data_IF_002427918641
#
_entry.id   IF_002427918641
#
_cell.length_a   1.000
_cell.length_b   1.000
_cell.length_c   1.000
_cell.angle_alpha   90.00
_cell.angle_beta   90.00
_cell.angle_gamma   90.00
#
_symmetry.space_group_name_H-M   'P 1'
#
loop_
_entity.id
_entity.type
_entity.pdbx_description
1 polymer ?
#
# COMPACT_ATOMS: atom_id res chain seq x y z
N UNK A 1 19.67 -18.90 8.42
CA UNK A 1 18.85 -19.79 9.48
C UNK A 1 17.80 -20.33 8.51
N UNK A 2 17.52 -21.30 8.95
CA UNK A 2 16.25 -21.78 8.24
C UNK A 2 15.27 -22.62 9.78
N UNK A 3 13.90 -23.15 9.23
CA UNK A 3 13.22 -24.18 10.64
C UNK A 3 12.91 -25.17 9.63
N UNK A 4 12.58 -25.99 11.17
CA UNK A 4 12.37 -27.34 10.28
C UNK A 4 11.36 -27.83 11.66
N UNK A 5 10.19 -28.83 11.65
CA UNK A 5 8.93 -29.14 12.46
C UNK A 5 10.20 -30.09 13.60
N UNK A 6 9.72 -29.55 14.61
CA UNK A 6 10.36 -30.03 16.11
C UNK A 6 10.06 -31.62 16.12
N UNK A 7 10.81 -32.31 16.80
CA UNK A 7 11.12 -33.92 17.01
C UNK A 7 10.25 -33.77 18.79
N UNK A 8 10.48 -34.78 18.69
CA UNK A 8 9.94 -34.99 20.53
C UNK A 8 10.91 -35.03 21.45
N UNK A 9 12.51 -36.14 20.25
CA UNK A 9 13.89 -35.51 21.46
C UNK A 9 13.88 -34.29 21.58
N UNK A 10 13.55 -33.24 20.80
CA UNK A 10 13.96 -31.95 20.83
C UNK A 10 13.43 -31.10 22.01
N UNK A 11 12.05 -31.25 22.36
CA UNK A 11 11.04 -30.68 22.90
C UNK A 11 11.63 -29.91 24.23
N UNK A 12 12.36 -30.66 25.16
CA UNK A 12 12.87 -30.54 26.45
C UNK A 12 13.65 -29.08 26.51
N UNK A 13 14.64 -29.54 25.32
CA UNK A 13 15.79 -28.43 24.90
C UNK A 13 14.77 -27.10 24.11
N UNK A 14 13.74 -27.38 23.32
CA UNK A 14 13.01 -26.16 22.93
C UNK A 14 12.37 -25.21 24.70
N UNK A 15 11.78 -26.10 25.72
CA UNK A 15 11.61 -25.44 26.63
C UNK A 15 12.43 -24.76 27.31
N UNK A 16 13.78 -24.94 27.74
CA UNK A 16 14.88 -24.39 28.45
C UNK A 16 15.27 -23.18 28.17
N UNK A 17 14.70 -23.58 25.94
CA UNK A 17 15.64 -22.13 26.01
C UNK A 17 14.39 -21.31 25.78
N UNK A 18 12.84 -21.82 25.64
CA UNK A 18 11.62 -20.90 26.26
C UNK A 18 11.58 -19.37 27.36
N UNK A 19 11.85 -20.89 28.59
CA UNK A 19 11.97 -20.37 29.55
C UNK A 19 13.22 -19.09 29.29
N UNK A 20 14.58 -19.39 29.23
CA UNK A 20 15.34 -18.64 29.10
C UNK A 20 15.10 -16.89 28.55
N UNK A 21 14.31 -16.97 27.37
CA UNK A 21 13.64 -16.22 26.48
C UNK A 21 12.72 -15.32 26.98
N UNK A 22 11.43 -15.97 27.48
CA UNK A 22 10.39 -15.28 28.54
C UNK A 22 10.84 -14.72 29.87
N UNK A 23 11.47 -15.42 30.35
CA UNK A 23 12.27 -14.65 31.74
C UNK A 23 12.94 -13.15 31.15
N UNK A 24 13.27 -13.14 30.42
CA UNK A 24 14.07 -11.59 29.69
C UNK A 24 12.71 -10.22 29.58
N UNK A 25 11.54 -10.66 29.45
CA UNK A 25 10.39 -9.61 29.58
C UNK A 25 10.55 -9.38 30.97
N UNK A 26 11.07 -9.41 31.80
CA UNK A 26 10.69 -8.61 33.32
C UNK A 26 11.39 -7.40 32.98
N UNK A 27 12.79 -7.25 32.08
CA UNK A 27 13.53 -6.19 31.74
C UNK A 27 12.64 -5.35 30.85
N UNK A 28 11.87 -5.67 30.10
CA UNK A 28 10.96 -4.45 29.15
C UNK A 28 9.86 -4.39 29.84
N UNK A 29 9.37 -4.38 30.67
CA UNK A 29 7.80 -4.04 31.21
C UNK A 29 6.90 -5.08 31.84
N UNK A 30 7.63 -6.18 31.43
CA UNK A 30 6.48 -7.64 32.06
C UNK A 30 6.57 -7.58 33.58
N UNK A 31 5.61 -8.20 34.63
CA UNK A 31 5.76 -8.37 35.93
C UNK A 31 6.39 -9.81 36.15
N UNK A 32 7.26 -10.34 37.24
CA UNK A 32 7.15 -11.39 37.33
C UNK A 32 6.21 -12.31 37.29
N UNK A 33 6.65 -13.40 36.25
CA UNK A 33 5.45 -14.31 36.04
C UNK A 33 4.48 -13.92 35.17
N UNK A 34 4.79 -12.86 34.28
CA UNK A 34 3.95 -12.78 33.35
C UNK A 34 4.49 -12.96 31.84
N UNK A 35 4.67 -14.37 31.50
CA UNK A 35 5.39 -15.15 30.64
C UNK A 35 3.47 -15.78 29.85
N UNK A 36 3.77 -16.16 28.52
CA UNK A 36 2.75 -17.06 27.96
C UNK A 36 2.54 -18.16 28.33
N UNK A 37 0.97 -18.50 28.74
CA UNK A 37 0.46 -19.75 28.63
C UNK A 37 1.59 -21.20 28.60
N UNK A 38 1.56 -22.31 29.51
CA UNK A 38 2.71 -22.88 28.86
C UNK A 38 3.78 -23.02 28.08
N UNK A 39 4.55 -22.17 29.06
CA UNK A 39 6.58 -21.45 28.50
C UNK A 39 7.34 -22.29 28.58
N UNK A 40 6.97 -22.92 29.79
CA UNK A 40 7.60 -23.73 30.31
C UNK A 40 6.68 -25.12 30.61
N UNK A 41 6.02 -25.60 29.84
CA UNK A 41 5.25 -26.78 29.80
C UNK A 41 6.13 -27.87 28.47
N UNK A 42 6.42 -28.78 29.04
CA UNK A 42 7.10 -29.73 28.00
C UNK A 42 6.00 -30.73 27.39
N UNK A 43 5.09 -30.76 28.28
CA UNK A 43 3.66 -31.41 28.10
C UNK A 43 3.09 -30.88 26.93
N UNK A 44 3.02 -29.47 27.17
CA UNK A 44 2.28 -28.67 25.96
C UNK A 44 3.33 -28.39 24.70
N UNK A 45 4.02 -28.23 24.72
CA UNK A 45 5.16 -28.24 24.04
C UNK A 45 5.26 -29.48 22.85
N UNK A 46 5.46 -30.76 23.50
CA UNK A 46 5.19 -31.96 23.10
C UNK A 46 3.49 -32.03 22.28
N UNK A 47 2.81 -31.56 22.54
CA UNK A 47 1.82 -31.41 22.07
C UNK A 47 1.36 -30.60 20.84
N UNK A 48 2.03 -29.36 20.77
CA UNK A 48 2.75 -28.58 19.99
C UNK A 48 3.38 -29.23 18.50
N UNK A 49 4.54 -29.99 19.01
CA UNK A 49 5.64 -31.26 18.09
C UNK A 49 4.35 -31.79 17.32
N UNK A 50 3.52 -32.68 18.40
CA UNK A 50 2.29 -34.09 17.66
C UNK A 50 1.60 -33.33 16.62
N UNK A 51 1.29 -32.31 16.76
CA UNK A 51 -0.03 -31.96 15.43
C UNK A 51 0.60 -31.04 14.55
N UNK A 52 1.62 -30.94 14.92
CA UNK A 52 3.04 -30.23 13.94
C UNK A 52 3.06 -28.79 13.89
N UNK A 53 2.85 -28.11 15.02
CA UNK A 53 2.70 -26.61 14.63
C UNK A 53 4.27 -26.13 15.57
N UNK A 54 4.52 -26.99 16.27
CA UNK A 54 5.96 -26.59 16.97
C UNK A 54 7.19 -26.60 15.67
N UNK A 55 8.12 -25.78 15.60
CA UNK A 55 9.20 -25.55 14.77
C UNK A 55 10.47 -25.35 15.60
N UNK A 56 11.87 -25.76 15.30
CA UNK A 56 12.86 -25.51 15.55
C UNK A 56 13.39 -24.36 14.83
N UNK A 57 13.92 -23.46 15.29
CA UNK A 57 15.14 -22.82 14.47
C UNK A 57 16.42 -22.48 14.22
N UNK A 58 16.94 -23.24 13.03
CA UNK A 58 18.17 -23.54 13.33
C UNK A 58 19.15 -22.52 12.69
N UNK A 59 20.34 -22.67 12.99
CA UNK A 59 21.38 -21.73 12.22
C UNK A 59 22.85 -22.91 12.21
N UNK A 60 23.73 -23.17 10.92
CA UNK A 60 23.86 -24.40 10.73
C UNK A 60 23.30 -25.48 10.94
N UNK A 61 23.66 -26.36 11.84
CA UNK A 61 23.18 -27.25 13.46
C UNK A 61 22.86 -27.22 14.47
N UNK A 62 22.90 -25.46 14.96
CA UNK A 62 22.48 -24.88 16.22
C UNK A 62 21.16 -24.83 16.10
N UNK A 63 20.56 -24.81 16.85
CA UNK A 63 19.18 -24.34 17.40
C UNK A 63 19.02 -23.20 18.40
N UNK A 64 18.90 -22.25 17.81
CA UNK A 64 19.11 -20.84 18.91
C UNK A 64 17.39 -20.05 18.84
N UNK A 65 16.24 -21.17 18.84
CA UNK A 65 14.98 -20.68 19.29
C UNK A 65 14.02 -21.58 18.31
N UNK A 66 12.74 -21.03 18.39
CA UNK A 66 11.41 -22.01 18.19
C UNK A 66 10.42 -20.63 17.66
N UNK A 67 9.62 -21.48 16.92
CA UNK A 67 8.32 -21.36 16.78
C UNK A 67 6.90 -22.02 17.12
N UNK A 68 6.19 -21.45 17.36
CA UNK A 68 4.63 -22.27 17.19
C UNK A 68 3.81 -21.37 16.49
N UNK A 69 3.50 -22.31 15.13
CA UNK A 69 2.83 -21.42 14.09
C UNK A 69 1.74 -22.35 13.59
N UNK A 70 0.38 -21.89 13.31
CA UNK A 70 -1.07 -23.05 13.00
C UNK A 70 -1.52 -21.88 11.84
N UNK A 71 -1.66 -22.51 10.77
CA UNK A 71 -1.35 -22.49 9.43
C UNK A 71 -3.41 -22.64 9.33
N UNK A 72 -3.98 -21.88 8.80
CA UNK A 72 -5.21 -22.17 8.66
C UNK A 72 -5.88 -23.64 7.36
N UNK A 73 -6.53 -23.75 8.07
CA UNK A 73 -7.46 -25.25 6.91
C UNK A 73 -7.28 -24.51 5.43
N UNK A 74 -7.97 -23.70 5.12
CA UNK A 74 -7.77 -23.27 3.57
C UNK A 74 -7.01 -22.92 3.20
N UNK A 75 -5.61 -22.49 3.59
CA UNK A 75 -4.02 -22.36 3.27
C UNK A 75 -4.55 -20.85 3.29
N UNK A 76 -5.37 -19.85 3.65
CA UNK A 76 -4.97 -18.60 2.93
C UNK A 76 -4.17 -17.19 3.92
N UNK A 77 -4.06 -17.99 5.70
CA UNK A 77 -3.81 -17.65 6.25
C UNK A 77 -2.75 -18.48 7.32
N UNK A 78 -1.98 -17.55 8.02
CA UNK A 78 -0.72 -18.08 9.11
C UNK A 78 -1.20 -17.37 10.45
N UNK A 79 -1.44 -18.18 11.61
CA UNK A 79 -1.37 -17.79 12.59
C UNK A 79 0.19 -17.35 13.61
N UNK A 80 0.87 -16.88 13.77
CA UNK A 80 2.20 -16.89 14.67
C UNK A 80 1.92 -16.73 16.09
N UNK A 81 1.26 -18.28 16.79
CA UNK A 81 0.89 -17.90 17.84
C UNK A 81 2.37 -17.93 19.04
N UNK A 82 3.55 -17.83 18.55
CA UNK A 82 4.72 -17.71 19.81
C UNK A 82 6.12 -18.03 18.46
N UNK A 83 6.94 -17.21 18.94
CA UNK A 83 8.39 -17.04 18.40
C UNK A 83 9.38 -16.57 19.67
N UNK A 84 10.06 -17.38 19.81
CA UNK A 84 11.60 -16.73 20.69
C UNK A 84 12.70 -17.28 20.15
N UNK A 85 14.07 -16.84 20.71
CA UNK A 85 15.23 -16.89 20.66
C UNK A 85 15.75 -17.07 21.95
N UNK A 86 16.55 -18.11 22.03
CA UNK A 86 17.36 -18.23 23.30
C UNK A 86 18.14 -16.67 23.62
N UNK A 87 18.12 -16.46 24.91
CA UNK A 87 18.82 -15.19 25.36
C UNK A 87 20.16 -15.15 25.50
N UNK A 88 20.64 -16.38 24.87
CA UNK A 88 22.21 -16.41 24.60
C UNK A 88 22.25 -15.66 23.39
N UNK A 89 21.64 -15.61 22.49
CA UNK A 89 21.41 -15.54 21.25
C UNK A 89 20.55 -14.36 20.76
N UNK A 90 20.40 -12.95 21.54
CA UNK A 90 19.51 -12.12 21.87
C UNK A 90 20.51 -11.15 21.01
N UNK A 91 19.64 -9.79 20.59
CA UNK A 91 20.03 -8.71 19.57
C UNK A 91 21.67 -9.04 18.36
N UNK A 92 21.64 -10.39 17.99
CA UNK A 92 22.20 -10.92 16.41
C UNK A 92 21.40 -10.42 15.38
N UNK A 93 20.00 -9.84 15.46
CA UNK A 93 19.01 -9.87 14.46
C UNK A 93 18.39 -11.53 13.79
N UNK A 94 18.39 -12.37 15.26
CA UNK A 94 17.68 -14.16 14.39
C UNK A 94 16.31 -13.70 14.73
N UNK A 95 15.69 -12.64 15.53
CA UNK A 95 14.08 -12.73 15.65
C UNK A 95 13.72 -12.31 14.11
N UNK A 96 14.87 -11.38 13.61
CA UNK A 96 14.29 -10.98 12.18
C UNK A 96 14.36 -11.97 11.22
N UNK A 97 15.04 -12.90 11.17
CA UNK A 97 15.21 -13.78 10.41
C UNK A 97 14.62 -15.09 10.84
N UNK A 98 14.19 -15.03 11.60
CA UNK A 98 13.22 -16.01 11.75
C UNK A 98 11.76 -16.12 11.21
N UNK A 99 11.03 -14.83 11.37
CA UNK A 99 10.13 -14.00 11.10
C UNK A 99 10.33 -14.35 9.97
N UNK A 100 11.47 -13.39 8.78
CA UNK A 100 11.50 -14.25 7.20
C UNK A 100 11.54 -15.66 6.87
N UNK A 101 12.20 -16.81 7.74
CA UNK A 101 12.15 -18.02 7.61
C UNK A 101 10.40 -18.58 7.96
N UNK A 102 9.48 -17.77 8.74
CA UNK A 102 8.22 -18.66 8.65
C UNK A 102 7.50 -17.92 7.29
N UNK A 103 7.60 -17.03 7.09
CA UNK A 103 6.70 -16.20 5.95
C UNK A 103 7.72 -16.78 4.89
N UNK A 104 8.73 -17.66 4.31
CA UNK A 104 8.75 -18.04 3.72
C UNK A 104 8.75 -19.50 3.49
N UNK A 105 8.55 -20.09 4.82
CA UNK A 105 7.78 -21.56 4.88
C UNK A 105 6.88 -21.66 3.98
N UNK A 106 6.01 -20.80 4.10
CA UNK A 106 4.56 -20.76 4.10
C UNK A 106 4.20 -20.00 3.04
N UNK A 107 5.16 -20.22 1.56
CA UNK A 107 4.67 -19.29 0.38
C UNK A 107 3.04 -18.76 0.18
N UNK A 108 2.06 -19.96 0.54
CA UNK A 108 0.54 -20.11 -0.06
C UNK A 108 0.19 -19.23 0.60
N UNK A 109 0.28 -18.49 1.91
CA UNK A 109 -0.19 -17.95 2.62
C UNK A 109 -0.26 -16.46 2.05
N UNK A 110 -1.64 -15.80 1.85
CA UNK A 110 -1.62 -14.41 1.55
C UNK A 110 -1.27 -13.28 3.27
N UNK A 111 -1.98 -13.69 4.26
CA UNK A 111 -1.73 -13.52 5.40
C UNK A 111 -1.12 -14.14 6.23
N UNK A 112 -0.40 -13.18 7.72
CA UNK A 112 0.53 -13.57 8.71
C UNK A 112 -0.02 -12.89 10.27
N UNK A 113 -0.95 -13.24 10.88
CA UNK A 113 -1.59 -12.73 11.87
C UNK A 113 -0.76 -13.57 13.58
N UNK A 114 -0.71 -12.37 14.50
CA UNK A 114 0.25 -12.80 15.48
C UNK A 114 -0.57 -11.71 16.73
N UNK A 115 -0.26 -11.76 17.95
CA UNK A 115 -0.66 -10.97 19.01
C UNK A 115 0.50 -10.84 19.95
N UNK A 116 0.63 -9.58 20.73
CA UNK A 116 1.91 -9.58 21.49
C UNK A 116 1.13 -8.72 22.79
N UNK A 117 1.49 -8.82 24.29
CA UNK A 117 0.86 -7.60 25.14
C UNK A 117 1.37 -6.41 25.11
N UNK A 118 0.04 -5.78 25.27
CA UNK A 118 -0.03 -3.95 24.80
C UNK A 118 1.50 -3.41 25.44
N UNK A 119 1.71 -3.89 26.76
CA UNK A 119 3.33 -3.06 28.07
C UNK A 119 4.17 -4.29 27.09
N UNK A 120 4.50 -5.08 26.59
CA UNK A 120 5.90 -5.33 25.97
C UNK A 120 6.19 -4.15 24.88
N UNK A 121 6.67 -3.32 24.93
CA UNK A 121 7.22 -2.18 23.81
C UNK A 121 8.35 -3.17 22.58
N UNK A 122 9.01 -3.63 23.61
CA UNK A 122 10.31 -4.23 22.76
C UNK A 122 9.11 -4.93 21.30
N UNK A 123 8.48 -5.77 21.83
CA UNK A 123 7.71 -6.93 20.77
C UNK A 123 6.66 -5.82 20.04
N UNK A 124 6.24 -5.43 20.01
CA UNK A 124 5.14 -4.25 19.62
C UNK A 124 5.98 -3.29 18.67
N UNK A 125 7.52 -2.79 18.93
CA UNK A 125 8.01 -1.88 18.16
C UNK A 125 8.84 -2.96 17.19
N UNK A 126 9.09 -4.35 17.44
CA UNK A 126 9.98 -5.26 16.56
C UNK A 126 8.87 -5.58 14.89
N UNK A 127 7.49 -6.01 15.92
CA UNK A 127 6.16 -6.27 14.53
C UNK A 127 6.22 -5.29 13.57
N UNK A 128 6.61 -3.73 14.59
CA UNK A 128 5.90 -2.43 13.43
C UNK A 128 6.68 -2.39 12.24
N UNK A 129 8.36 -2.83 12.78
CA UNK A 129 9.34 -2.75 12.12
C UNK A 129 9.70 -3.82 10.90
N UNK A 130 8.76 -4.94 11.37
CA UNK A 130 9.05 -5.88 9.74
C UNK A 130 7.39 -5.40 8.96
N UNK A 131 6.97 -4.37 9.11
CA UNK A 131 5.65 -4.20 8.12
C UNK A 131 4.41 -4.77 9.00
N UNK A 132 4.41 -5.45 10.11
CA UNK A 132 3.13 -6.07 10.50
C UNK A 132 2.24 -4.22 11.05
N UNK A 133 0.86 -4.27 10.63
CA UNK A 133 -0.16 -3.55 11.13
C UNK A 133 -1.34 -3.98 12.27
N UNK A 134 -1.27 -2.90 12.94
CA UNK A 134 -1.89 -3.23 14.22
C UNK A 134 -3.56 -3.58 13.47
N UNK A 135 -4.58 -4.43 14.02
CA UNK A 135 -5.60 -4.30 13.50
C UNK A 135 -6.93 -4.17 15.00
N UNK A 136 -6.37 -4.50 15.22
CA UNK A 136 -7.13 -4.20 16.85
C UNK A 136 -6.14 -4.41 18.03
N UNK A 137 -6.86 -3.93 19.09
CA UNK A 137 -6.57 -3.92 20.64
C UNK A 137 -7.55 -4.09 21.50
N UNK A 138 -7.50 -5.43 22.49
CA UNK A 138 -8.06 -6.10 23.20
C UNK A 138 -7.84 -6.66 23.76
N UNK A 139 -8.28 -7.30 25.28
CA UNK A 139 -7.93 -7.53 26.20
C UNK A 139 -6.47 -7.43 26.84
N UNK A 140 -5.84 -6.52 26.58
CA UNK A 140 -4.55 -5.97 26.81
C UNK A 140 -3.41 -6.61 26.13
N UNK A 141 -4.29 -6.91 25.21
CA UNK A 141 -3.13 -7.33 23.85
C UNK A 141 -3.17 -6.92 22.39
N UNK A 142 -2.03 -6.25 21.23
CA UNK A 142 -1.93 -5.54 20.43
C UNK A 142 -2.38 -6.75 19.19
N UNK A 143 -3.57 -6.80 17.96
CA UNK A 143 -3.08 -7.79 17.13
C UNK A 143 -2.96 -6.86 15.69
N UNK A 144 -1.92 -8.07 15.60
CA UNK A 144 -1.00 -7.61 14.14
C UNK A 144 -1.32 -8.54 13.16
N UNK A 145 -1.13 -8.02 11.60
CA UNK A 145 -2.03 -8.42 10.60
C UNK A 145 -0.39 -7.77 9.48
N UNK A 146 0.14 -8.98 8.85
CA UNK A 146 0.51 -8.55 7.68
C UNK A 146 0.32 -9.45 6.44
N UNK A 147 0.29 -8.37 5.58
CA UNK A 147 -0.41 -9.12 4.33
C UNK A 147 0.66 -9.29 3.41
N UNK A 148 0.94 -10.54 2.89
CA UNK A 148 2.35 -10.48 2.44
C UNK A 148 1.83 -10.30 0.50
N UNK A 149 3.04 -8.75 -0.07
CA UNK A 149 2.73 -8.12 -0.85
C UNK A 149 2.89 -9.40 -2.19
N UNK A 150 1.39 -9.22 -3.13
CA UNK A 150 1.63 -9.73 -4.22
C UNK A 150 2.99 -9.53 -4.89
N UNK A 151 4.04 -10.24 -5.22
CA UNK A 151 5.35 -10.15 -5.57
C UNK A 151 5.48 -9.33 -6.96
N UNK A 152 4.42 -9.50 -7.67
CA UNK A 152 4.37 -8.76 -9.41
C UNK A 152 3.08 -7.39 -9.15
N UNK A 153 2.42 -6.96 -7.83
CA UNK A 153 1.66 -5.51 -8.10
C UNK A 153 3.35 -4.53 -7.88
N UNK A 154 2.51 -3.24 -8.66
CA UNK A 154 3.93 -2.00 -8.59
C UNK A 154 2.40 -0.99 -8.76
N UNK A 155 2.69 -0.23 -7.81
CA UNK A 155 1.71 1.57 -8.18
C UNK A 155 2.49 1.80 -9.45
N UNK A 156 1.96 2.53 -9.93
CA UNK A 156 2.72 3.83 -10.98
C UNK A 156 2.18 5.12 -10.71
N UNK A 157 2.69 6.06 -9.75
CA UNK A 157 1.93 7.52 -9.10
C UNK A 157 2.19 8.32 -10.57
N UNK A 158 1.30 9.22 -10.92
CA UNK A 158 1.37 10.47 -11.87
C UNK A 158 0.71 11.34 -11.36
N UNK A 159 1.82 12.49 -11.07
CA UNK A 159 1.47 13.58 -10.28
C UNK A 159 0.87 14.51 -10.99
N UNK A 160 0.29 15.26 -10.53
CA UNK A 160 -0.21 16.62 -11.13
C UNK A 160 0.15 17.97 -11.44
N UNK A 161 -0.10 18.86 -11.80
CA UNK A 161 0.23 19.82 -12.13
C UNK A 161 0.79 21.19 -11.18
N UNK A 162 2.12 20.78 -11.21
CA UNK A 162 3.23 21.67 -10.21
C UNK A 162 3.65 20.20 -9.26
N UNK A 163 3.15 19.79 -9.05
CA UNK A 163 3.87 18.00 -8.32
C UNK A 163 5.00 17.69 -9.38
N UNK A 164 5.26 16.58 -8.47
CA UNK A 164 6.42 16.00 -8.65
C UNK A 164 6.14 14.31 -8.72
N UNK A 165 7.11 13.28 -9.45
CA UNK A 165 7.04 11.91 -8.59
C UNK A 165 8.08 11.82 -7.66
N UNK A 166 8.32 12.33 -6.61
CA UNK A 166 8.26 12.41 -5.35
C UNK A 166 7.28 12.44 -4.18
N UNK A 167 6.33 12.75 -4.84
CA UNK A 167 4.87 12.55 -4.37
C UNK A 167 4.85 10.95 -3.65
N UNK A 168 5.42 10.19 -4.69
CA UNK A 168 4.99 8.69 -4.31
C UNK A 168 5.38 8.35 -3.03
N UNK A 169 5.96 8.91 -2.66
CA UNK A 169 7.19 8.42 -1.19
C UNK A 169 5.60 8.52 -0.04
N UNK A 170 4.63 9.47 -0.79
CA UNK A 170 3.66 9.14 0.42
C UNK A 170 2.86 8.12 0.58
N UNK A 171 2.48 7.55 -0.54
CA UNK A 171 1.70 6.70 -0.61
C UNK A 171 2.27 5.35 -0.53
N UNK A 172 4.24 5.06 -0.26
CA UNK A 172 4.59 4.05 -0.27
C UNK A 172 4.19 3.35 1.50
N UNK A 173 3.96 3.70 2.69
CA UNK A 173 3.45 3.42 3.77
C UNK A 173 2.34 3.19 3.79
N UNK A 174 1.38 4.06 2.87
CA UNK A 174 -0.36 3.40 2.72
C UNK A 174 -0.78 2.40 2.07
N UNK A 175 0.41 1.66 0.60
CA UNK A 175 0.43 0.50 0.11
C UNK A 175 1.21 -0.57 0.14
N UNK A 176 1.80 -0.97 1.52
CA UNK A 176 2.91 -1.43 1.86
C UNK A 176 3.36 -2.74 1.41
N UNK A 177 1.96 -3.50 0.43
CA UNK A 177 2.05 -4.72 -0.08
C UNK A 177 2.17 -4.25 -1.79
N UNK A 178 2.60 -2.92 -2.03
CA UNK A 178 3.26 -2.76 -3.31
C UNK A 178 4.29 -2.28 -3.39
N UNK A 179 5.18 -2.46 -4.38
CA UNK A 179 6.45 -1.18 -5.06
C UNK A 179 5.57 0.12 -5.08
N UNK A 180 6.20 0.79 -4.69
CA UNK A 180 5.08 2.47 -5.41
C UNK A 180 6.37 3.24 -6.18
N UNK A 181 6.37 3.21 -7.57
CA UNK A 181 6.95 4.35 -8.37
C UNK A 181 6.33 5.59 -8.27
N UNK A 182 7.54 6.43 -9.53
CA UNK A 182 6.87 7.48 -9.61
C UNK A 182 7.16 8.07 -10.92
N UNK A 183 6.01 8.49 -11.84
CA UNK A 183 6.50 8.59 -12.76
C UNK A 183 7.38 10.52 -13.55
N UNK A 184 8.59 10.62 -13.33
CA UNK A 184 9.41 12.07 -13.50
C UNK A 184 8.49 12.48 -14.99
N UNK A 185 7.99 12.88 -15.14
CA UNK A 185 7.16 13.82 -16.36
C UNK A 185 7.21 15.19 -16.62
N UNK A 186 7.92 15.68 -17.46
CA UNK A 186 8.23 17.18 -17.70
C UNK A 186 7.20 18.19 -18.97
N UNK A 187 6.80 17.11 -19.72
CA UNK A 187 5.85 17.66 -20.41
C UNK A 187 3.99 17.86 -19.56
N UNK A 188 3.28 18.91 -20.49
CA UNK A 188 2.07 18.81 -19.95
C UNK A 188 1.02 19.12 -21.03
N UNK A 189 1.31 17.84 -21.65
CA UNK A 189 0.49 17.50 -23.16
C UNK A 189 -0.43 16.35 -22.80
N UNK A 190 -1.48 16.13 -23.34
CA UNK A 190 -2.00 14.45 -23.48
C UNK A 190 -1.18 13.64 -24.53
N UNK A 191 -0.39 14.04 -25.45
CA UNK A 191 -0.02 13.43 -26.55
C UNK A 191 1.40 13.02 -25.91
N UNK A 192 2.17 14.16 -25.30
CA UNK A 192 3.47 13.69 -25.19
C UNK A 192 3.59 12.97 -23.63
N UNK A 193 2.91 13.84 -22.38
CA UNK A 193 2.86 12.56 -21.51
C UNK A 193 1.98 11.57 -20.88
N UNK A 194 1.35 11.75 -22.15
CA UNK A 194 0.89 10.19 -22.47
C UNK A 194 1.27 9.45 -22.93
N UNK A 195 2.17 9.44 -24.10
CA UNK A 195 3.52 8.47 -24.20
C UNK A 195 4.08 8.06 -23.20
N UNK A 196 4.48 9.04 -22.70
CA UNK A 196 5.71 8.50 -21.33
C UNK A 196 4.87 7.69 -20.39
N UNK A 197 3.70 7.95 -20.09
CA UNK A 197 2.56 7.05 -19.53
C UNK A 197 2.84 5.55 -19.74
N UNK A 198 2.01 5.72 -20.92
CA UNK A 198 2.31 4.35 -21.78
C UNK A 198 3.23 3.62 -21.64
N UNK A 199 4.83 4.41 -22.17
CA UNK A 199 5.76 3.40 -21.94
C UNK A 199 6.59 2.75 -21.00
N UNK A 200 6.11 3.71 -19.33
CA UNK A 200 6.60 3.08 -18.28
C UNK A 200 5.45 2.20 -17.85
N UNK A 201 4.05 1.99 -18.06
CA UNK A 201 3.44 0.63 -18.02
C UNK A 201 3.57 -0.31 -19.08
N UNK A 202 3.93 -0.09 -20.15
CA UNK A 202 4.56 -0.92 -20.60
C UNK A 202 6.03 -1.74 -20.63
N UNK A 203 6.87 -1.09 -20.02
CA UNK A 203 7.80 -1.31 -18.77
C UNK A 203 7.83 -2.49 -17.98
N UNK A 204 7.07 -1.79 -17.55
CA UNK A 204 6.51 -2.56 -15.86
C UNK A 204 6.11 -3.94 -16.14
N UNK A 205 5.18 -3.71 -16.99
CA UNK A 205 4.19 -5.13 -18.17
C UNK A 205 5.28 -6.48 -18.57
N UNK A 206 6.49 -5.83 -19.26
CA UNK A 206 7.34 -6.82 -19.77
C UNK A 206 7.92 -7.61 -18.73
N UNK A 207 8.00 -6.72 -17.15
CA UNK A 207 8.83 -7.25 -16.50
C UNK A 207 7.74 -8.16 -15.47
N UNK A 208 6.63 -8.38 -15.62
CA UNK A 208 6.00 -8.95 -15.10
C UNK A 208 4.79 -8.83 -14.02
N UNK A 209 5.00 -7.42 -14.44
CA UNK A 209 4.00 -6.48 -12.90
C UNK A 209 2.67 -6.41 -13.36
N UNK A 210 1.69 -6.12 -12.43
CA UNK A 210 0.44 -5.97 -12.80
C UNK A 210 0.20 -4.25 -12.12
N UNK A 211 0.08 -3.75 -12.87
CA UNK A 211 0.17 -1.88 -12.36
C UNK A 211 -1.23 -1.68 -12.47
N UNK A 212 -1.39 -1.03 -10.63
CA UNK A 212 -1.90 -0.14 -10.43
C UNK A 212 -1.65 1.37 -10.44
N UNK A 213 -2.49 1.96 -11.16
CA UNK A 213 -2.66 3.51 -11.17
C UNK A 213 -3.16 4.22 -10.11
N UNK A 214 -2.25 5.20 -9.79
CA UNK A 214 -3.09 6.25 -8.77
C UNK A 214 -2.48 7.68 -9.49
N UNK A 215 -2.97 8.46 -9.77
CA UNK A 215 -3.14 9.42 -10.82
C UNK A 215 -3.93 10.55 -9.64
N UNK A 216 -3.26 12.10 -9.88
CA UNK A 216 -4.21 13.29 -9.19
C UNK A 216 -3.89 14.44 -10.26
N UNK A 217 -5.17 14.83 -10.29
CA UNK A 217 -5.92 15.83 -11.18
C UNK A 217 -5.85 15.23 -12.54
N UNK A 218 -4.37 16.60 -13.15
CA UNK A 218 -4.42 16.71 -14.65
C UNK A 218 -3.72 14.99 -14.64
N UNK A 219 -2.77 14.72 -14.25
CA UNK A 219 -2.22 13.21 -14.57
C UNK A 219 -3.56 12.05 -14.97
N UNK A 220 -4.60 12.56 -14.09
CA UNK A 220 -5.29 11.29 -14.46
C UNK A 220 -5.86 11.86 -15.98
N UNK A 221 -6.16 12.53 -16.45
CA UNK A 221 -6.37 12.73 -17.69
C UNK A 221 -5.50 12.57 -18.63
N UNK A 222 -3.98 12.61 -18.43
CA UNK A 222 -2.92 12.37 -19.28
C UNK A 222 -3.09 10.85 -19.53
N UNK A 223 -3.47 10.40 -18.45
CA UNK A 223 -3.34 8.37 -17.95
C UNK A 223 -4.32 7.85 -19.09
N UNK A 224 -5.67 8.80 -19.06
CA UNK A 224 -7.12 8.41 -19.38
C UNK A 224 -6.97 8.30 -21.55
N UNK A 225 -5.98 9.22 -21.31
CA UNK A 225 -5.31 9.38 -22.76
C UNK A 225 -4.55 8.67 -23.01
N UNK A 226 -3.30 8.05 -22.39
CA UNK A 226 -2.67 7.37 -22.77
C UNK A 226 -3.09 5.95 -23.12
N UNK A 227 -4.18 5.58 -23.37
CA UNK A 227 -4.60 3.86 -23.99
C UNK A 227 -3.83 2.79 -23.59
N UNK A 228 -4.11 3.18 -21.97
CA UNK A 228 -3.76 1.83 -20.96
C UNK A 228 -4.42 1.38 -20.29
N UNK A 229 -5.64 1.29 -20.37
CA UNK A 229 -6.76 1.20 -20.07
C UNK A 229 -6.84 -0.73 -19.72
N UNK A 230 -6.56 -1.09 -20.85
CA UNK A 230 -6.32 -2.61 -20.78
C UNK A 230 -5.53 -3.05 -20.29
N UNK A 231 -4.38 -2.91 -19.74
CA UNK A 231 -3.15 -2.91 -19.66
C UNK A 231 -2.84 -2.63 -18.43
N UNK A 232 -3.59 -2.06 -17.23
CA UNK A 232 -3.40 -1.75 -15.65
C UNK A 232 -4.58 -2.76 -15.03
N UNK A 233 -4.18 -3.16 -13.69
CA UNK A 233 -5.19 -3.79 -12.69
C UNK A 233 -6.30 -2.96 -12.69
N UNK A 234 -6.35 -1.85 -12.41
CA UNK A 234 -7.37 -0.39 -11.90
C UNK A 234 -6.43 0.42 -11.37
N UNK A 235 -7.06 1.67 -11.56
CA UNK A 235 -6.52 2.81 -11.23
C UNK A 235 -7.31 3.45 -10.17
N UNK A 236 -6.56 4.54 -9.61
CA UNK A 236 -7.08 5.54 -8.37
C UNK A 236 -6.96 7.06 -9.04
N UNK A 237 -8.06 7.50 -9.12
CA UNK A 237 -7.58 9.12 -9.15
C UNK A 237 -8.64 10.06 -8.25
N UNK A 238 -7.49 10.75 -8.02
CA UNK A 238 -7.71 12.34 -6.62
C UNK A 238 -8.00 13.21 -7.36
N UNK A 239 -8.92 13.37 -7.56
CA UNK A 239 -9.49 14.98 -7.70
C UNK A 239 -9.51 15.07 -9.20
N UNK A 240 -9.80 13.81 -9.73
CA UNK A 240 -9.08 13.92 -11.73
C UNK A 240 -10.25 14.98 -12.63
N UNK A 241 -9.11 15.48 -13.50
CA UNK A 241 -9.71 16.18 -14.88
C UNK A 241 -10.27 15.22 -15.43
N UNK A 242 -11.65 15.38 -15.79
CA UNK A 242 -12.46 14.20 -16.78
C UNK A 242 -13.10 15.09 -17.93
N UNK A 243 -13.31 16.32 -17.83
CA UNK A 243 -13.64 16.78 -19.08
C UNK A 243 -12.77 18.43 -19.08
N UNK A 244 -11.67 17.84 -19.87
CA UNK A 244 -10.80 18.85 -20.53
C UNK A 244 -11.48 20.18 -21.64
N UNK A 245 -12.02 19.74 -22.15
CA UNK A 245 -12.86 20.68 -23.25
C UNK A 245 -13.58 21.47 -22.15
N UNK A 246 -14.62 21.42 -20.96
CA UNK A 246 -15.04 22.37 -20.40
C UNK A 246 -14.25 22.80 -19.68
N UNK A 247 -13.22 22.67 -18.60
CA UNK A 247 -12.29 23.29 -18.41
C UNK A 247 -11.28 24.39 -19.01
N UNK A 248 -10.85 24.01 -20.30
CA UNK A 248 -10.27 24.88 -21.23
C UNK A 248 -11.37 25.99 -21.53
N UNK A 249 -13.00 26.09 -21.95
CA UNK A 249 -13.82 26.43 -22.07
C UNK A 249 -14.21 27.43 -20.91
N UNK A 250 -14.17 26.83 -19.54
CA UNK A 250 -14.56 27.63 -18.09
C UNK A 250 -13.09 28.73 -18.44
N UNK A 251 -11.64 28.42 -18.55
CA UNK A 251 -10.70 29.40 -18.38
C UNK A 251 -10.76 30.22 -19.68
N UNK A 252 -11.11 30.01 -20.45
CA UNK A 252 -11.59 31.21 -21.26
C UNK A 252 -12.51 32.21 -21.13
N UNK A 253 -13.33 31.52 -20.63
CA UNK A 253 -14.63 32.23 -19.77
C UNK A 253 -13.98 33.11 -18.47
N UNK A 254 -12.88 32.83 -17.74
CA UNK A 254 -12.62 33.42 -16.76
C UNK A 254 -11.45 34.87 -17.20
N UNK A 255 -10.46 34.44 -18.68
CA UNK A 255 -9.74 35.16 -19.19
C UNK A 255 -10.33 36.26 -20.54
N UNK A 256 -11.72 36.28 -20.38
CA UNK A 256 -12.65 36.76 -21.62
C UNK A 256 -12.00 36.78 -22.80
N UNK A 257 -11.62 35.46 -23.10
CA UNK A 257 -10.96 35.42 -24.65
C UNK A 257 -12.44 34.02 -25.43
N UNK A 258 -12.31 34.73 -26.43
CA UNK A 258 -13.26 33.95 -27.05
C UNK A 258 -12.17 32.93 -27.82
N UNK A 259 -12.81 32.25 -28.69
CA UNK A 259 -12.77 31.08 -29.10
C UNK A 259 -11.99 31.28 -30.50
N UNK A 260 -12.15 32.14 -31.52
CA UNK A 260 -11.34 32.54 -33.03
C UNK A 260 -10.79 33.67 -31.89
N UNK A 261 -10.19 34.17 -31.26
CA UNK A 261 -9.69 34.66 -30.69
C UNK A 261 -8.14 33.93 -30.17
N UNK A 262 -8.47 32.74 -29.97
CA UNK A 262 -7.62 31.70 -29.18
C UNK A 262 -6.91 30.82 -30.24
N UNK A 263 -8.19 30.58 -31.67
CA UNK A 263 -7.78 29.98 -32.74
C UNK A 263 -6.71 30.71 -33.49
N UNK A 264 -6.98 32.22 -33.65
CA UNK A 264 -5.90 33.16 -34.59
C UNK A 264 -4.79 33.24 -33.72
N UNK A 265 -4.92 33.28 -32.62
CA UNK A 265 -3.21 33.60 -31.66
C UNK A 265 -2.16 32.55 -31.47
N UNK A 266 -3.04 31.41 -31.23
CA UNK A 266 -2.44 29.75 -31.15
C UNK A 266 -2.49 29.24 -29.52
N UNK A 267 -1.75 30.10 -28.90
CA UNK A 267 -1.57 30.30 -27.56
C UNK A 267 -1.71 31.90 -26.97
N UNK A 268 -2.28 31.65 -25.72
CA UNK A 268 -3.04 33.01 -25.14
C UNK A 268 -2.42 32.75 -23.20
N UNK A 269 -1.51 33.59 -22.58
CA UNK A 269 -0.83 33.88 -21.76
C UNK A 269 -2.24 34.43 -20.60
N UNK A 270 -2.29 33.80 -19.71
CA UNK A 270 -3.66 34.32 -18.88
C UNK A 270 -3.08 35.20 -17.60
N UNK A 271 -4.04 36.03 -17.40
CA UNK A 271 -3.09 36.20 -15.92
C UNK A 271 -3.31 35.32 -14.10
N UNK A 272 -4.13 34.63 -14.68
CA UNK A 272 -4.05 33.34 -13.44
C UNK A 272 -3.01 32.59 -13.26
N UNK A 273 -2.35 32.62 -14.66
CA UNK A 273 -0.61 32.09 -14.64
C UNK A 273 -1.03 30.90 -16.02
N UNK A 274 -1.90 30.26 -16.41
CA UNK A 274 -2.36 29.29 -17.29
C UNK A 274 -2.08 29.39 -18.65
N UNK A 275 -2.11 29.23 -19.56
CA UNK A 275 -1.67 29.19 -21.30
C UNK A 275 -3.34 28.42 -21.41
N UNK A 276 -4.13 29.19 -22.17
CA UNK A 276 -5.17 28.80 -23.25
C UNK A 276 -4.11 28.28 -24.31
N UNK A 277 -4.40 26.91 -25.01
CA UNK A 277 -3.72 26.14 -26.06
C UNK A 277 -4.42 26.12 -27.04
N UNK A 278 -4.59 26.53 -28.45
CA UNK A 278 -5.73 25.94 -29.37
C UNK A 278 -5.54 24.43 -29.79
N UNK A 279 -4.82 24.42 -29.66
CA UNK A 279 -4.25 22.45 -29.94
C UNK A 279 -4.35 22.03 -28.93
N UNK A 280 -4.41 22.60 -27.99
CA UNK A 280 -4.66 21.44 -26.75
C UNK A 280 -6.34 21.62 -26.53
N UNK A 281 -7.65 22.79 -27.29
CA UNK A 281 -8.90 22.14 -27.07
C UNK A 281 -9.19 21.42 -28.16
N UNK A 282 -9.00 21.70 -29.59
CA UNK A 282 -8.94 20.99 -30.48
C UNK A 282 -8.99 19.32 -30.44
N UNK A 283 -7.65 18.88 -29.50
CA UNK A 283 -7.18 17.69 -28.90
C UNK A 283 -8.32 16.90 -28.14
N UNK A 284 -8.45 17.98 -27.15
CA UNK A 284 -9.63 17.17 -26.72
C UNK A 284 -10.96 16.80 -26.65
N UNK A 285 -11.42 17.89 -27.85
CA UNK A 285 -12.67 17.77 -28.66
C UNK A 285 -12.60 16.44 -29.70
N UNK A 286 -11.24 16.14 -30.00
CA UNK A 286 -11.79 15.28 -31.02
C UNK A 286 -10.78 13.42 -30.50
N UNK A 287 -10.39 13.68 -29.05
CA UNK A 287 -9.96 12.91 -28.28
C UNK A 287 -10.92 12.46 -27.48
N UNK A 288 -12.55 12.01 -27.28
CA UNK A 288 -13.71 11.75 -25.93
C UNK A 288 -12.50 10.83 -25.29
N UNK A 289 -12.37 10.53 -23.61
CA UNK A 289 -12.20 10.03 -23.11
C UNK A 289 -12.90 8.56 -23.16
N UNK A 290 -11.94 7.75 -23.34
CA UNK A 290 -12.51 5.86 -23.62
C UNK A 290 -12.22 5.22 -22.49
N UNK A 291 -12.36 4.92 -21.24
CA UNK A 291 -11.46 4.35 -19.94
C UNK A 291 -12.35 3.35 -19.66
N UNK A 292 -12.17 2.22 -19.71
CA UNK A 292 -12.75 0.86 -18.90
C UNK A 292 -11.58 0.36 -17.77
N UNK A 293 -10.88 0.48 -17.57
CA UNK A 293 -10.15 0.16 -16.43
C UNK A 293 -10.59 0.54 -15.31
N UNK A 294 -10.85 -1.05 -14.55
CA UNK A 294 -11.54 -0.47 -13.07
C UNK A 294 -10.72 0.34 -12.01
N UNK A 295 -11.97 1.28 -11.66
CA UNK A 295 -11.60 2.64 -11.46
C UNK A 295 -12.19 2.96 -10.09
N UNK A 296 -11.62 3.39 -9.25
CA UNK A 296 -12.12 4.51 -7.88
C UNK A 296 -11.64 5.79 -8.33
N UNK A 297 -12.51 7.01 -7.83
CA UNK A 297 -12.34 8.17 -7.68
C UNK A 297 -12.57 8.91 -6.30
N UNK A 298 -11.36 9.64 -5.61
CA UNK A 298 -12.22 10.53 -4.64
C UNK A 298 -12.42 11.78 -4.93
N UNK A 299 -12.75 12.41 -4.63
CA UNK A 299 -13.37 13.55 -4.87
C UNK A 299 -13.51 14.84 -3.23
N UNK A 300 -13.22 16.29 -3.47
CA UNK A 300 -13.66 17.05 -2.85
C UNK A 300 -15.24 18.00 -3.14
N UNK A 301 -15.70 17.88 -2.55
CA UNK A 301 -17.00 18.47 -2.45
C UNK A 301 -17.43 19.97 -2.72
N UNK A 302 -16.09 20.83 -2.38
CA UNK A 302 -15.32 22.09 -2.80
C UNK A 302 -14.21 22.22 -3.67
N UNK A 303 -14.03 21.07 -4.65
CA UNK A 303 -13.22 20.93 -5.56
C UNK A 303 -13.56 22.78 -7.31
N UNK A 304 -13.23 23.29 -6.86
CA UNK A 304 -13.65 24.61 -7.81
C UNK A 304 -12.83 24.39 -8.99
N UNK A 305 -12.50 22.92 -10.02
CA UNK A 305 -11.97 22.92 -11.04
C UNK A 305 -12.74 21.79 -11.70
N UNK A 306 -13.38 20.66 -11.28
CA UNK A 306 -14.20 20.28 -11.79
C UNK A 306 -15.66 20.24 -11.24
N UNK A 307 -16.26 20.49 -11.80
CA UNK A 307 -18.13 20.46 -11.22
C UNK A 307 -18.74 19.16 -10.63
N UNK A 308 -19.29 19.01 -9.58
CA UNK A 308 -19.48 17.71 -8.89
C UNK A 308 -20.46 16.52 -10.11
N UNK A 309 -21.52 17.44 -11.00
CA UNK A 309 -21.92 16.85 -11.92
C UNK A 309 -20.89 16.59 -13.33
N UNK A 310 -19.89 16.96 -13.35
CA UNK A 310 -19.38 16.48 -14.40
C UNK A 310 -18.31 15.41 -13.89
N UNK A 311 -18.40 15.25 -12.54
CA UNK A 311 -17.47 13.93 -12.37
C UNK A 311 -18.06 12.62 -11.40
N UNK A 312 -19.34 12.87 -11.37
CA UNK A 312 -20.17 12.30 -11.59
C UNK A 312 -20.66 11.09 -12.29
N UNK A 313 -21.24 12.06 -13.65
CA UNK A 313 -21.75 11.80 -14.99
C UNK A 313 -20.74 10.54 -15.50
N UNK A 314 -19.27 11.58 -15.49
CA UNK A 314 -17.99 10.33 -16.01
C UNK A 314 -18.50 9.16 -14.86
N UNK A 315 -18.49 9.27 -13.62
CA UNK A 315 -18.38 8.14 -12.75
C UNK A 315 -19.18 7.04 -13.07
N UNK A 316 -20.24 7.27 -13.63
CA UNK A 316 -21.88 6.77 -13.92
C UNK A 316 -21.20 6.19 -15.12
N UNK A 317 -20.96 6.52 -16.67
CA UNK A 317 -20.27 6.23 -17.84
C UNK A 317 -19.23 5.43 -17.63
N UNK A 318 -18.58 5.26 -16.90
CA UNK A 318 -17.67 4.73 -16.83
C UNK A 318 -17.26 4.19 -16.07
N UNK A 319 -18.17 3.33 -15.38
CA UNK A 319 -18.53 2.33 -13.96
C UNK A 319 -17.55 2.86 -12.90
N UNK A 320 -17.00 3.88 -12.53
CA UNK A 320 -16.01 4.17 -11.51
C UNK A 320 -16.75 4.42 -10.45
N UNK A 321 -15.89 3.89 -9.25
CA UNK A 321 -16.71 4.14 -8.02
C UNK A 321 -16.15 5.34 -7.43
N UNK A 322 -17.50 6.19 -7.14
CA UNK A 322 -17.11 7.41 -6.71
C UNK A 322 -16.80 7.83 -5.49
N UNK A 323 -16.23 8.48 -4.50
CA UNK A 323 -16.30 8.44 -3.22
C UNK A 323 -16.10 10.53 -3.01
N UNK A 324 -16.42 10.58 -2.18
CA UNK A 324 -16.95 12.20 -2.14
C UNK A 324 -16.23 12.87 -0.92
N UNK A 325 -15.29 13.48 -0.79
CA UNK A 325 -15.26 13.74 0.93
C UNK A 325 -15.86 15.36 1.26
N UNK A 326 -17.12 15.39 2.25
CA UNK A 326 -17.73 16.58 2.04
C UNK A 326 -16.38 17.80 2.90
N UNK A 327 -16.58 19.01 2.10
CA UNK A 327 -15.27 19.79 2.60
C UNK A 327 -14.45 19.62 1.89
N UNK A 328 -13.88 18.78 1.22
CA UNK A 328 -12.75 18.47 0.69
C UNK A 328 -12.96 19.29 -0.66
N UNK A 329 -11.56 19.98 -1.02
CA UNK A 329 -10.84 20.48 -2.00
C UNK A 329 -10.41 19.91 -2.89
N UNK A 330 -10.17 20.80 -4.07
CA UNK A 330 -9.23 19.96 -5.43
C UNK A 330 -8.17 19.00 -5.27
N UNK A 331 -7.03 20.17 -3.93
CA UNK A 331 -6.10 19.51 -3.64
C UNK A 331 -6.48 19.39 -2.18
N UNK A 332 -6.31 17.72 -1.97
CA UNK A 332 -6.15 17.61 -0.93
C UNK A 332 -4.65 17.77 0.39
N UNK A 333 -4.85 18.68 1.23
CA UNK A 333 -3.47 19.36 1.84
C UNK A 333 -4.12 19.83 3.51
N UNK A 334 -5.00 19.47 3.79
CA UNK A 334 -5.60 19.91 5.25
C UNK A 334 -5.18 18.63 5.58
N UNK A 335 -4.90 18.41 7.44
CA UNK A 335 -4.65 16.84 8.36
C UNK A 335 -6.07 16.59 8.11
N UNK A 336 -6.93 17.13 8.04
CA UNK A 336 -8.47 16.16 7.61
C UNK A 336 -8.36 15.27 6.29
N UNK A 337 -8.47 15.97 5.37
CA UNK A 337 -8.44 16.06 3.85
C UNK A 337 -7.22 14.37 3.79
N UNK A 338 -5.83 14.70 4.74
CA UNK A 338 -4.92 13.73 4.32
C UNK A 338 -5.68 12.74 4.89
N UNK A 339 -6.12 13.00 6.10
CA UNK A 339 -6.15 11.72 6.77
C UNK A 339 -7.49 10.47 6.44
N UNK A 340 -8.05 11.73 5.23
CA UNK A 340 -9.12 10.90 4.40
C UNK A 340 -8.75 10.48 3.64
N UNK A 341 -7.74 10.86 2.86
CA UNK A 341 -6.72 10.45 1.70
C UNK A 341 -6.35 8.86 2.61
N UNK A 342 -5.98 9.05 3.01
CA UNK A 342 -4.89 7.29 3.74
C UNK A 342 -6.03 6.32 3.99
N UNK A 343 -7.56 6.97 4.90
CA UNK A 343 -8.29 5.99 4.37
C UNK A 343 -8.74 4.83 3.34
N UNK A 344 -8.74 5.96 2.15
CA UNK A 344 -9.32 6.28 1.34
C UNK A 344 -8.68 4.95 -0.03
N UNK A 345 -6.99 5.25 0.20
CA UNK A 345 -6.28 5.04 -0.85
C UNK A 345 -6.18 3.17 -0.77
#
# INVERSE_FOLDING_TARGET
MYIVKAEANQVEKIVDMSVRAFETDVGVGGAEGDCPPGFDSVEWHQQMAREGHLYQAMIDNDMVGAAIVFPDETKSSVYIGRIFIDSVYHRKGYGIRLMDCIEKNFPWAAEFDLDTPCWNERTNAFYKRLGYRIIKNEDGFVFYQKRKSEPNKEVLYIHGKGGSAAECEYYKPLLPECEVIGLDYQTFTPWETGAEIRAAVEGLNAEGKRVILVANSIGAYFSMNAGIDAMIESARFISPIVDMEKLITDMMRWADVTEAELEARGVIHTSFGEDLSWNYLRYARSHPIRWTAPTRILYGSRDNLTPFETIRDFAKKHHAALTVMEGGEHWFHTEEQMRFLDGWI
#
